data_IF_847793064833
#
_entry.id   IF_847793064833
#
_cell.length_a   1.000
_cell.length_b   1.000
_cell.length_c   1.000
_cell.angle_alpha   90.00
_cell.angle_beta   90.00
_cell.angle_gamma   90.00
#
_symmetry.space_group_name_H-M   'P 1'
#
loop_
_entity.id
_entity.type
_entity.pdbx_description
1 polymer ?
#
# COMPACT_ATOMS: atom_id res chain seq x y z
N UNK A 1 -17.58 3.79 -29.03
CA UNK A 1 -17.08 4.55 -27.26
C UNK A 1 -16.27 3.80 -26.32
N UNK A 2 -16.25 2.54 -26.67
CA UNK A 2 -15.13 1.45 -25.51
C UNK A 2 -14.19 1.30 -26.67
N UNK A 3 -13.77 1.79 -27.78
CA UNK A 3 -12.62 1.25 -28.76
C UNK A 3 -11.78 3.04 -28.62
N UNK A 4 -12.22 3.95 -28.04
CA UNK A 4 -11.03 5.00 -27.97
C UNK A 4 -10.40 5.06 -27.26
N UNK A 5 -8.92 5.66 -27.46
CA UNK A 5 -7.74 5.56 -26.19
C UNK A 5 -8.00 6.17 -24.98
N UNK A 6 -8.78 7.11 -25.32
CA UNK A 6 -9.28 8.24 -24.04
C UNK A 6 -9.98 7.27 -22.99
N UNK A 7 -10.73 6.60 -23.40
CA UNK A 7 -11.96 5.29 -22.67
C UNK A 7 -10.79 4.55 -22.08
N UNK A 8 -9.88 3.98 -23.25
CA UNK A 8 -8.98 2.74 -22.58
C UNK A 8 -7.77 3.43 -21.17
N UNK A 9 -7.69 4.86 -21.60
CA UNK A 9 -6.42 4.96 -20.65
C UNK A 9 -7.81 5.39 -18.95
N UNK A 10 -8.69 6.04 -19.14
CA UNK A 10 -9.53 6.26 -18.12
C UNK A 10 -9.66 4.68 -17.20
N UNK A 11 -9.96 3.08 -18.08
CA UNK A 11 -9.72 2.40 -17.87
C UNK A 11 -8.94 1.59 -17.04
N UNK A 12 -7.83 2.22 -17.44
CA UNK A 12 -6.35 1.73 -16.79
C UNK A 12 -6.05 2.45 -15.26
N UNK A 13 -6.07 4.28 -15.30
CA UNK A 13 -5.62 4.58 -14.16
C UNK A 13 -6.47 3.66 -13.57
N UNK A 14 -8.20 3.79 -13.44
CA UNK A 14 -9.08 3.18 -12.38
C UNK A 14 -8.56 2.14 -12.22
N UNK A 15 -8.29 1.45 -12.80
CA UNK A 15 -7.82 -0.51 -12.51
C UNK A 15 -6.59 0.00 -11.91
N UNK A 16 -5.59 0.78 -11.82
CA UNK A 16 -4.86 1.46 -11.28
C UNK A 16 -4.42 1.66 -9.93
N UNK A 17 -5.77 2.86 -9.66
CA UNK A 17 -5.70 3.43 -8.27
C UNK A 17 -6.67 2.32 -7.81
N UNK A 18 -7.58 1.60 -8.32
CA UNK A 18 -8.33 0.64 -7.53
C UNK A 18 -7.54 -0.73 -6.92
N UNK A 19 -6.12 -0.75 -7.69
CA UNK A 19 -4.85 -1.88 -6.99
C UNK A 19 -4.31 -1.03 -6.36
N UNK A 20 -4.16 -0.09 -6.43
CA UNK A 20 -3.67 1.10 -4.72
C UNK A 20 -3.94 0.71 -3.25
N UNK A 21 -5.50 1.12 -4.12
CA UNK A 21 -6.10 1.62 -2.75
C UNK A 21 -6.44 0.06 -2.02
N UNK A 22 -6.71 -1.09 -3.16
CA UNK A 22 -6.48 -2.33 -2.20
C UNK A 22 -5.63 -3.04 -1.82
N UNK A 23 -4.72 -2.59 -2.67
CA UNK A 23 -3.09 -3.13 -1.52
C UNK A 23 -2.59 -2.58 -0.30
N UNK A 24 -2.95 -0.79 0.31
CA UNK A 24 -3.24 -0.42 1.18
C UNK A 24 -4.09 -0.98 2.29
N UNK A 25 -5.26 -1.14 1.96
CA UNK A 25 -6.31 -1.34 2.37
C UNK A 25 -5.97 -2.62 3.05
N UNK A 26 -5.21 -3.84 2.60
CA UNK A 26 -4.46 -4.90 3.12
C UNK A 26 -3.31 -4.54 3.94
N UNK A 27 -2.74 -3.58 3.74
CA UNK A 27 -1.20 -3.18 4.55
C UNK A 27 -2.28 -2.69 5.79
N UNK A 28 -2.83 -2.05 5.57
CA UNK A 28 -3.17 -1.37 6.88
C UNK A 28 -4.09 -2.49 7.63
N UNK A 29 -4.58 -3.42 7.52
CA UNK A 29 -5.57 -4.36 8.09
C UNK A 29 -4.63 -5.47 8.73
N UNK A 30 -3.53 -5.69 8.11
CA UNK A 30 -2.45 -6.55 8.81
C UNK A 30 -1.34 -5.88 9.77
N UNK A 31 -1.08 -4.50 9.73
CA UNK A 31 -0.62 -3.44 10.45
C UNK A 31 -1.47 -3.65 11.63
N UNK A 32 -3.05 -3.22 11.64
CA UNK A 32 -3.49 -3.19 13.35
C UNK A 32 -3.69 -4.44 13.60
N UNK A 33 -3.84 -5.53 13.08
CA UNK A 33 -3.85 -6.58 13.21
C UNK A 33 -2.57 -7.27 13.80
N UNK A 34 -1.69 -6.93 13.63
CA UNK A 34 -0.30 -7.43 14.22
C UNK A 34 -0.26 -6.74 15.29
N UNK A 35 0.51 -5.37 15.49
CA UNK A 35 0.94 -4.64 16.21
C UNK A 35 -0.18 -3.70 17.13
N UNK A 36 -1.36 -3.78 16.90
CA UNK A 36 -2.89 -2.90 17.27
C UNK A 36 -1.95 -1.56 17.39
N UNK A 37 -2.95 -0.24 17.45
CA UNK A 37 -2.83 0.86 18.07
C UNK A 37 -1.85 1.77 17.67
N UNK A 38 -1.92 1.06 15.71
CA UNK A 38 -0.37 1.66 15.43
C UNK A 38 -0.44 3.22 14.44
N UNK A 39 0.20 3.78 15.13
CA UNK A 39 0.24 5.59 14.90
C UNK A 39 0.09 5.89 13.47
N UNK A 40 -1.41 7.08 13.56
CA UNK A 40 -2.13 7.76 12.37
C UNK A 40 -0.75 8.20 11.44
N UNK A 41 0.07 8.30 11.79
CA UNK A 41 1.29 9.45 11.09
C UNK A 41 1.53 8.10 9.85
N UNK A 42 2.17 6.98 10.76
CA UNK A 42 3.05 5.75 10.01
C UNK A 42 1.67 5.49 9.00
N UNK A 43 0.16 5.02 9.19
CA UNK A 43 -0.45 5.01 8.10
C UNK A 43 -0.17 5.72 6.72
N UNK A 44 -0.44 7.07 7.26
CA UNK A 44 -0.64 8.23 6.24
C UNK A 44 0.91 7.98 5.22
N UNK A 45 1.72 7.61 6.27
CA UNK A 45 2.87 7.05 5.25
C UNK A 45 3.05 6.06 4.50
N UNK A 46 2.51 4.60 5.01
CA UNK A 46 2.29 3.54 3.95
C UNK A 46 0.81 3.72 2.90
N UNK A 47 0.14 5.11 3.14
CA UNK A 47 -1.15 5.29 2.20
C UNK A 47 -0.54 5.84 0.62
N UNK A 48 0.39 6.89 0.88
CA UNK A 48 1.26 7.80 -0.15
C UNK A 48 1.72 6.91 -1.15
N UNK A 49 2.51 5.24 -0.75
CA UNK A 49 2.88 4.27 -1.44
C UNK A 49 2.77 3.64 -2.78
N UNK A 50 3.26 3.31 -3.82
CA UNK A 50 3.04 3.16 -4.84
C UNK A 50 2.74 1.61 -4.80
N UNK A 51 2.19 1.13 -6.16
CA UNK A 51 1.15 -0.39 -5.68
C UNK A 51 2.43 -1.45 -5.38
N UNK A 52 4.02 -0.98 -6.89
CA UNK A 52 5.24 -2.22 -5.90
C UNK A 52 5.63 -1.64 -4.62
N UNK A 53 5.43 -0.26 -3.84
CA UNK A 53 6.06 -0.27 -2.87
C UNK A 53 5.62 -1.04 -2.02
N UNK A 54 3.80 -1.12 -1.73
CA UNK A 54 2.77 -1.80 -1.09
C UNK A 54 3.08 -3.55 -1.07
N UNK A 55 3.62 -4.03 -2.19
CA UNK A 55 3.55 -5.53 -2.78
C UNK A 55 5.03 -6.11 -1.78
N UNK A 56 6.21 -4.99 -2.02
CA UNK A 56 7.49 -5.53 -1.49
C UNK A 56 7.25 -5.26 -0.11
N UNK A 57 6.05 -4.05 0.27
CA UNK A 57 5.83 -4.16 1.64
C UNK A 57 5.33 -5.25 2.35
N UNK A 58 4.60 -5.65 1.71
CA UNK A 58 3.74 -7.04 1.92
C UNK A 58 4.82 -8.25 2.13
N UNK A 59 5.95 -8.59 1.24
CA UNK A 59 6.82 -9.42 1.38
C UNK A 59 7.51 -9.10 2.56
N UNK A 60 8.06 -8.10 2.43
CA UNK A 60 8.90 -7.88 4.00
C UNK A 60 8.34 -7.66 5.20
N UNK A 61 6.83 -7.37 5.48
CA UNK A 61 5.87 -7.72 6.90
C UNK A 61 6.40 -8.67 6.89
N UNK A 62 6.22 -9.98 6.61
CA UNK A 62 6.20 -11.02 6.98
C UNK A 62 7.72 -11.61 8.52
N UNK A 63 8.48 -10.85 7.58
CA UNK A 63 9.94 -10.84 8.74
C UNK A 63 9.98 -9.81 9.76
N UNK A 64 8.77 -8.89 9.85
CA UNK A 64 8.73 -7.53 10.53
C UNK A 64 8.75 -8.42 12.22
N UNK A 65 9.54 -8.32 13.60
CA UNK A 65 8.99 -8.46 14.63
C UNK A 65 8.89 -7.60 15.26
N UNK A 66 8.44 -6.20 14.92
CA UNK A 66 8.05 -5.23 15.41
C UNK A 66 7.15 -3.87 14.86
N UNK A 67 7.24 -2.77 14.96
CA UNK A 67 6.16 -2.28 14.62
C UNK A 67 7.59 -1.03 14.02
N UNK A 68 8.43 -1.12 14.60
CA UNK A 68 9.75 -0.13 14.30
C UNK A 68 10.65 -0.50 12.83
N UNK A 69 10.70 -1.85 13.14
CA UNK A 69 10.83 -2.75 11.61
C UNK A 69 10.19 -2.08 10.20
N UNK A 70 8.72 -1.68 10.27
CA UNK A 70 8.01 -0.70 9.64
C UNK A 70 8.66 0.90 9.29
N UNK A 71 9.15 1.16 10.67
CA UNK A 71 9.70 2.61 10.97
C UNK A 71 11.33 2.28 9.81
N UNK A 72 11.84 1.54 9.98
CA UNK A 72 12.83 1.53 8.98
C UNK A 72 12.94 0.84 7.62
N UNK A 73 11.95 0.52 7.61
CA UNK A 73 11.59 -0.10 6.40
C UNK A 73 11.28 1.26 5.47
N UNK A 74 10.17 2.16 5.87
CA UNK A 74 9.68 3.21 5.28
C UNK A 74 11.00 4.32 4.67
N UNK A 75 11.82 4.15 5.82
CA UNK A 75 13.15 5.21 6.15
C UNK A 75 13.99 4.47 5.22
N UNK A 76 14.04 3.35 4.19
CA UNK A 76 15.01 3.08 3.02
C UNK A 76 14.48 2.39 1.95
N UNK A 77 13.32 3.14 1.83
CA UNK A 77 12.41 3.12 0.51
C UNK A 77 13.15 4.13 -0.42
#
# INVERSE_FOLDING_TARGET
MKESVIYQDILQQGRQEGRQEEAFEVIRRLLNRRFKNVDTLLIEKVRVLSTEQLENLAEAFVDFANISDLEVWLNNQ
#
